data_IF_458729808490
#
_entry.id   IF_458729808490
#
_cell.length_a   1.000
_cell.length_b   1.000
_cell.length_c   1.000
_cell.angle_alpha   90.00
_cell.angle_beta   90.00
_cell.angle_gamma   90.00
#
_symmetry.space_group_name_H-M   'P 1'
#
loop_
_entity.id
_entity.type
_entity.pdbx_description
1 polymer ?
#
# COMPACT_ATOMS: atom_id res chain seq x y z
N UNK A 1 4.74 -8.84 16.86
CA UNK A 1 3.88 -7.91 17.56
C UNK A 1 3.39 -7.44 16.08
N UNK A 2 2.26 -6.41 16.24
CA UNK A 2 1.77 -5.37 14.80
C UNK A 2 2.27 -4.09 15.68
N UNK A 3 3.06 -3.85 14.78
CA UNK A 3 3.76 -2.72 14.81
C UNK A 3 3.85 -0.99 13.99
N UNK A 4 3.15 -0.29 14.31
CA UNK A 4 2.75 0.43 13.68
C UNK A 4 3.99 1.72 14.14
N UNK A 5 4.29 2.49 12.94
CA UNK A 5 5.05 4.32 12.98
C UNK A 5 3.63 5.10 12.49
N UNK A 6 3.50 5.82 13.55
CA UNK A 6 2.73 7.09 13.23
C UNK A 6 3.74 8.76 13.07
N UNK A 7 3.08 8.86 12.27
CA UNK A 7 3.86 10.46 11.87
C UNK A 7 3.09 11.51 11.55
N UNK A 8 3.24 12.10 12.66
CA UNK A 8 2.34 13.22 13.05
C UNK A 8 2.97 14.67 13.38
N UNK A 9 2.72 15.88 12.76
CA UNK A 9 3.32 16.50 13.33
C UNK A 9 2.20 17.36 14.49
N UNK A 10 1.17 17.58 14.64
CA UNK A 10 -0.07 17.87 14.84
C UNK A 10 -0.36 16.86 16.17
N UNK A 11 0.24 17.41 17.33
CA UNK A 11 0.01 16.84 18.63
C UNK A 11 -1.55 15.97 19.30
N UNK A 12 -2.41 16.89 18.63
CA UNK A 12 -3.97 16.33 19.02
C UNK A 12 -4.45 15.34 18.13
N UNK A 13 -3.80 15.34 17.22
CA UNK A 13 -4.00 14.37 15.83
C UNK A 13 -3.55 13.31 16.34
N UNK A 14 -1.71 13.10 16.60
CA UNK A 14 -0.83 12.27 17.03
C UNK A 14 -1.70 11.32 18.06
N UNK A 15 -1.62 12.47 19.20
CA UNK A 15 -2.02 11.86 20.59
C UNK A 15 -3.56 10.82 20.03
N UNK A 16 -4.33 11.47 19.50
CA UNK A 16 -5.73 10.67 19.40
C UNK A 16 -5.76 9.37 17.89
N UNK A 17 -4.83 9.63 17.25
CA UNK A 17 -4.40 7.69 16.38
C UNK A 17 -3.24 7.38 17.57
N UNK A 18 -2.95 7.71 17.94
CA UNK A 18 -1.51 6.89 19.42
C UNK A 18 -2.84 6.03 19.88
N UNK A 19 -3.61 7.05 20.49
CA UNK A 19 -4.60 6.01 21.45
C UNK A 19 -5.63 5.41 21.10
N UNK A 20 -5.77 5.51 20.07
CA UNK A 20 -6.84 4.58 19.22
C UNK A 20 -6.16 3.16 18.49
N UNK A 21 -5.06 3.15 18.28
CA UNK A 21 -4.43 2.17 17.65
C UNK A 21 -3.86 1.52 18.93
N UNK A 22 -3.05 2.09 19.91
CA UNK A 22 -2.84 0.99 21.09
C UNK A 22 -4.22 0.76 21.70
N UNK A 23 -5.50 1.39 21.71
CA UNK A 23 -6.43 0.45 22.61
C UNK A 23 -6.85 -1.00 21.54
N UNK A 24 -6.61 -0.43 20.11
CA UNK A 24 -6.91 -1.75 19.32
C UNK A 24 -5.72 -3.17 19.20
N UNK A 25 -4.70 -2.86 20.22
CA UNK A 25 -3.69 -3.76 20.23
C UNK A 25 -2.74 -3.94 19.63
N UNK A 26 -2.28 -2.75 19.06
CA UNK A 26 -1.27 -2.00 18.55
C UNK A 26 0.28 -1.38 18.97
N UNK A 27 1.06 -2.24 18.84
CA UNK A 27 2.56 -1.88 19.44
C UNK A 27 2.96 0.11 18.07
N UNK A 28 2.59 0.92 18.86
CA UNK A 28 2.57 2.28 18.63
C UNK A 28 3.98 2.80 18.48
N UNK A 29 4.86 3.23 17.17
CA UNK A 29 5.77 4.23 17.14
C UNK A 29 5.29 5.64 17.00
N UNK A 30 5.45 6.54 17.69
CA UNK A 30 4.89 7.87 17.39
C UNK A 30 6.31 8.72 17.18
N UNK A 31 5.79 9.52 15.74
CA UNK A 31 7.27 10.89 15.19
C UNK A 31 6.34 11.59 15.12
N UNK A 32 7.08 13.09 15.59
CA UNK A 32 6.41 14.23 14.96
C UNK A 32 7.09 14.92 14.03
N UNK A 33 8.08 14.68 13.05
CA UNK A 33 8.62 15.14 12.26
C UNK A 33 8.38 13.88 11.12
N UNK A 34 9.09 14.30 10.14
CA UNK A 34 10.00 13.26 9.03
C UNK A 34 11.28 12.84 9.56
N UNK A 35 11.77 13.61 9.64
CA UNK A 35 13.13 13.46 10.28
C UNK A 35 13.18 12.25 11.62
N UNK A 36 12.61 11.79 12.39
CA UNK A 36 12.21 11.67 13.33
C UNK A 36 11.72 10.69 13.02
N UNK A 37 10.49 10.65 12.29
CA UNK A 37 9.94 8.70 11.50
C UNK A 37 11.45 8.13 10.73
N UNK A 38 11.97 8.53 10.36
CA UNK A 38 12.95 7.95 9.26
C UNK A 38 14.24 7.54 10.51
N UNK A 39 14.33 8.25 11.32
CA UNK A 39 14.80 8.13 12.62
C UNK A 39 14.85 6.60 13.61
N UNK A 40 13.81 6.99 13.57
CA UNK A 40 12.66 5.35 14.75
C UNK A 40 12.76 4.49 13.66
N UNK A 41 12.45 4.74 12.49
CA UNK A 41 12.42 3.66 11.72
C UNK A 41 13.51 2.34 11.37
N UNK A 42 14.53 3.70 11.71
CA UNK A 42 16.28 2.67 11.62
C UNK A 42 16.49 1.98 12.88
N UNK A 43 16.14 2.81 14.01
CA UNK A 43 16.55 2.43 15.10
C UNK A 43 15.64 0.87 15.22
N UNK A 44 14.65 0.97 14.79
CA UNK A 44 13.79 -0.62 15.29
C UNK A 44 14.18 -1.25 13.90
N UNK A 45 15.38 -1.40 13.02
CA UNK A 45 15.86 -2.19 11.69
C UNK A 45 14.63 -1.86 10.86
N UNK A 46 13.28 -1.13 10.69
CA UNK A 46 12.41 -0.91 9.64
C UNK A 46 11.36 -1.83 10.12
N UNK A 47 11.71 -2.73 11.19
CA UNK A 47 10.50 -3.52 11.73
C UNK A 47 8.96 -2.82 11.92
N UNK A 48 8.58 -2.74 10.79
CA UNK A 48 7.27 -2.18 10.89
C UNK A 48 6.33 -2.92 9.86
N UNK A 49 4.81 -3.00 10.26
CA UNK A 49 3.78 -3.37 9.50
C UNK A 49 3.26 -3.12 8.72
N UNK A 50 2.95 -1.04 9.55
CA UNK A 50 2.22 -0.44 8.81
C UNK A 50 3.67 1.23 9.00
N UNK A 51 2.92 2.10 8.37
CA UNK A 51 3.02 3.43 8.77
C UNK A 51 1.92 4.31 8.38
N UNK A 52 1.54 5.28 9.16
CA UNK A 52 0.63 6.17 9.22
C UNK A 52 1.30 7.44 8.85
N UNK A 53 1.36 8.08 7.62
CA UNK A 53 2.22 9.39 7.82
C UNK A 53 1.29 10.33 7.27
N UNK A 54 1.27 11.79 7.66
CA UNK A 54 0.42 12.71 7.52
C UNK A 54 1.95 13.61 6.46
N UNK A 55 0.57 13.87 5.47
CA UNK A 55 1.64 14.71 4.34
C UNK A 55 1.91 16.09 4.41
N UNK A 56 1.40 16.97 5.43
CA UNK A 56 1.74 18.31 5.59
C UNK A 56 2.70 18.62 6.86
N UNK A 57 3.77 18.25 6.66
CA UNK A 57 4.42 18.35 7.99
C UNK A 57 5.67 19.13 7.71
N UNK A 58 6.51 19.85 8.63
CA UNK A 58 7.38 21.36 8.43
C UNK A 58 8.64 19.88 7.95
N UNK A 59 10.03 20.65 7.21
CA UNK A 59 10.64 19.62 6.82
C UNK A 59 10.71 19.12 5.70
N UNK A 60 10.95 17.54 6.42
CA UNK A 60 10.41 16.36 5.46
C UNK A 60 9.55 16.15 5.71
N UNK A 61 8.57 16.48 4.51
CA UNK A 61 7.33 16.08 4.54
C UNK A 61 6.43 14.38 4.29
N UNK A 62 5.26 13.90 4.85
CA UNK A 62 4.81 12.62 4.01
C UNK A 62 5.36 11.69 2.74
N UNK A 63 5.25 12.70 1.67
CA UNK A 63 5.74 12.50 0.12
C UNK A 63 6.96 11.68 0.30
N UNK A 64 7.87 12.65 1.07
CA UNK A 64 9.45 12.48 1.46
C UNK A 64 9.70 11.02 2.30
N UNK A 65 9.23 11.19 3.17
CA UNK A 65 8.78 9.72 4.16
C UNK A 65 8.46 8.42 3.84
N UNK A 66 7.24 9.07 2.57
CA UNK A 66 6.99 7.23 2.06
C UNK A 66 7.89 7.10 1.28
N UNK A 67 8.59 7.90 0.37
CA UNK A 67 9.49 7.20 -0.68
C UNK A 67 10.46 6.81 -0.31
N UNK A 68 11.21 7.60 1.02
CA UNK A 68 12.32 7.03 1.54
C UNK A 68 11.85 5.38 2.13
N UNK A 69 11.14 5.09 2.67
CA UNK A 69 10.22 4.14 3.58
C UNK A 69 10.45 2.96 2.39
N UNK A 70 9.88 3.09 1.19
CA UNK A 70 9.49 2.23 0.26
C UNK A 70 10.86 1.97 -0.66
N UNK A 71 12.00 2.68 -0.80
CA UNK A 71 13.48 2.40 -1.14
C UNK A 71 13.92 1.35 -0.35
N UNK A 72 13.23 1.20 1.12
CA UNK A 72 14.29 0.81 1.95
C UNK A 72 13.46 -0.76 2.07
N UNK A 73 11.91 -1.16 2.18
CA UNK A 73 11.17 -1.72 2.14
C UNK A 73 9.65 -1.58 1.57
N UNK A 74 10.31 -2.64 0.36
CA UNK A 74 8.64 -2.59 -0.38
C UNK A 74 7.25 -2.97 0.34
N UNK A 75 7.61 -3.82 0.89
CA UNK A 75 6.72 -4.87 2.10
C UNK A 75 5.83 -4.10 3.23
N UNK A 76 6.58 -2.76 3.47
CA UNK A 76 5.98 -1.79 4.63
C UNK A 76 4.58 -1.69 3.92
N UNK A 77 3.08 -1.94 4.88
CA UNK A 77 1.90 -1.14 4.35
C UNK A 77 1.97 0.69 4.89
N UNK A 78 1.90 1.39 3.49
CA UNK A 78 1.57 3.17 3.96
C UNK A 78 0.29 3.49 3.80
N UNK A 79 -0.30 4.42 4.63
CA UNK A 79 -1.20 4.96 4.89
C UNK A 79 -1.30 6.28 4.75
N UNK A 80 -1.56 7.20 4.21
CA UNK A 80 -1.31 8.72 4.30
C UNK A 80 -2.37 9.42 4.82
N UNK A 81 -2.16 10.55 6.03
CA UNK A 81 -3.08 11.40 6.16
C UNK A 81 -2.95 12.85 5.48
N UNK A 82 -4.42 13.44 4.67
CA UNK A 82 -4.47 14.62 4.31
C UNK A 82 -5.49 15.61 4.48
N UNK A 83 -5.36 16.73 4.59
CA UNK A 83 -6.68 17.60 4.92
C UNK A 83 -7.38 17.43 3.03
N UNK A 84 -8.29 17.62 2.95
CA UNK A 84 -9.55 17.15 2.33
C UNK A 84 -9.56 18.14 1.00
N UNK A 85 -8.74 18.87 0.83
CA UNK A 85 -8.98 19.78 -0.17
C UNK A 85 -7.94 19.46 -1.58
N UNK A 86 -7.21 18.65 -1.54
CA UNK A 86 -6.42 18.86 -2.90
C UNK A 86 -6.36 16.65 -3.72
N UNK A 87 -7.51 16.88 -4.48
CA UNK A 87 -7.55 15.50 -5.28
C UNK A 87 -6.02 14.79 -5.84
N UNK A 88 -5.71 15.94 -6.32
CA UNK A 88 -3.93 16.07 -6.68
C UNK A 88 -3.12 15.58 -5.39
N UNK A 89 -3.36 15.48 -4.55
CA UNK A 89 -2.64 15.04 -3.43
C UNK A 89 -2.68 13.58 -2.75
N UNK A 90 -3.80 13.08 -3.12
CA UNK A 90 -4.46 12.06 -2.98
C UNK A 90 -3.48 11.00 -4.31
N UNK A 91 -3.51 11.31 -5.38
CA UNK A 91 -3.20 10.94 -6.40
C UNK A 91 -1.47 10.69 -6.50
N UNK A 92 -0.65 11.69 -5.87
CA UNK A 92 0.55 11.81 -5.93
C UNK A 92 1.16 11.20 -4.62
N UNK A 93 0.38 11.11 -3.62
CA UNK A 93 1.02 10.08 -2.70
C UNK A 93 0.77 8.55 -2.74
N UNK A 94 -0.05 8.14 -3.49
CA UNK A 94 -0.97 7.02 -4.12
C UNK A 94 0.65 6.66 -4.85
N UNK A 95 1.11 7.74 -6.17
CA UNK A 95 1.76 7.29 -7.32
C UNK A 95 3.16 6.97 -6.42
N UNK A 96 3.71 7.58 -4.86
CA UNK A 96 4.66 7.87 -4.74
C UNK A 96 5.08 6.21 -3.71
N UNK A 97 3.88 5.36 -3.34
CA UNK A 97 3.98 4.29 -3.35
C UNK A 97 3.22 3.91 -2.07
N UNK A 98 2.01 4.70 -1.51
CA UNK A 98 1.40 4.63 -0.32
C UNK A 98 0.09 3.65 -1.08
N UNK A 99 -0.36 2.63 0.07
CA UNK A 99 -0.92 2.09 -0.21
C UNK A 99 -2.81 2.35 0.18
N UNK A 100 -2.84 3.39 0.79
CA UNK A 100 -4.08 3.88 1.31
C UNK A 100 -3.89 5.08 1.46
N UNK A 101 -4.74 6.06 1.27
CA UNK A 101 -5.52 7.39 1.99
C UNK A 101 -6.55 7.76 3.01
N UNK A 102 -6.11 8.29 4.13
CA UNK A 102 -7.13 8.96 4.51
C UNK A 102 -7.13 10.27 5.03
N UNK A 103 -8.66 10.96 3.99
CA UNK A 103 -8.77 12.86 4.27
C UNK A 103 -8.94 13.06 5.97
N UNK A 104 -8.49 13.93 6.16
CA UNK A 104 -8.76 14.84 7.78
C UNK A 104 -9.98 15.80 7.38
N UNK A 105 -11.06 15.99 8.02
CA UNK A 105 -10.99 14.97 9.49
C UNK A 105 -11.39 13.33 9.17
N UNK A 106 -10.89 12.53 9.71
CA UNK A 106 -11.59 10.89 10.29
C UNK A 106 -11.83 10.45 11.15
N UNK A 107 -12.55 9.87 11.13
CA UNK A 107 -13.05 9.07 12.21
C UNK A 107 -12.27 7.60 12.95
N UNK A 108 -12.22 7.63 14.48
CA UNK A 108 -11.10 6.64 14.51
C UNK A 108 -11.61 5.11 14.18
N UNK A 109 -13.02 5.20 13.86
CA UNK A 109 -13.09 3.37 13.37
C UNK A 109 -12.90 2.89 11.76
N UNK A 110 -13.03 4.59 11.16
CA UNK A 110 -12.41 4.68 9.53
C UNK A 110 -10.98 4.03 9.58
N UNK A 111 -10.02 4.96 10.49
CA UNK A 111 -8.82 4.69 10.32
C UNK A 111 -8.28 3.49 11.02
N UNK A 112 -8.90 2.69 11.85
CA UNK A 112 -8.59 1.40 12.78
C UNK A 112 -9.02 0.36 11.60
N UNK A 113 -10.63 0.75 10.52
CA UNK A 113 -10.76 -0.32 9.61
C UNK A 113 -9.69 -0.22 8.51
N UNK A 114 -9.44 0.23 7.91
CA UNK A 114 -8.40 0.27 7.26
C UNK A 114 -6.87 0.02 7.04
N UNK A 115 -5.96 0.43 8.58
CA UNK A 115 -4.90 -0.58 9.34
C UNK A 115 -5.18 -1.77 9.65
N UNK A 116 -6.49 -2.23 10.17
CA UNK A 116 -6.64 -3.66 10.24
C UNK A 116 -6.62 -4.38 8.46
N UNK A 117 -7.37 -3.24 7.48
CA UNK A 117 -7.45 -4.21 6.24
C UNK A 117 -5.84 -3.95 5.82
N UNK A 118 -5.43 -2.87 5.77
CA UNK A 118 -3.60 -2.94 5.10
C UNK A 118 -2.61 -4.01 5.86
N UNK A 119 -2.92 -4.17 7.06
CA UNK A 119 -2.08 -5.34 8.49
C UNK A 119 -2.53 -6.40 8.29
N UNK A 120 -3.72 -6.85 7.99
CA UNK A 120 -4.11 -8.20 7.42
C UNK A 120 -3.10 -8.78 6.14
N UNK A 121 -3.37 -8.03 5.24
CA UNK A 121 -3.00 -7.96 3.88
C UNK A 121 -1.13 -8.18 4.08
N UNK A 122 -0.66 -7.62 4.91
CA UNK A 122 1.11 -7.63 5.04
C UNK A 122 1.20 -9.01 5.99
N UNK A 123 0.35 -9.33 6.62
CA UNK A 123 0.33 -10.27 7.27
C UNK A 123 0.20 -11.76 6.84
N UNK A 124 -0.55 -11.95 5.66
CA UNK A 124 -0.95 -12.90 4.87
C UNK A 124 0.32 -12.85 4.28
N UNK A 125 0.86 -11.97 3.79
CA UNK A 125 1.83 -12.07 2.62
C UNK A 125 3.20 -12.17 3.86
N UNK A 126 3.37 -12.34 4.60
CA UNK A 126 4.46 -13.34 5.71
C UNK A 126 4.30 -14.58 5.99
N UNK A 127 3.22 -15.24 6.19
CA UNK A 127 2.03 -16.31 6.13
C UNK A 127 2.34 -17.24 5.01
N UNK A 128 2.11 -16.75 3.80
CA UNK A 128 2.40 -17.61 2.86
C UNK A 128 3.71 -18.46 2.27
N UNK A 129 4.56 -17.77 3.14
CA UNK A 129 6.33 -17.94 3.13
C UNK A 129 6.14 -19.27 3.26
N UNK A 130 5.57 -19.99 4.71
CA UNK A 130 5.37 -21.31 5.04
C UNK A 130 5.03 -22.50 4.55
N UNK A 131 3.36 -22.02 3.14
CA UNK A 131 2.69 -23.37 2.87
C UNK A 131 2.95 -23.70 1.22
N UNK A 132 3.60 -24.88 1.42
CA UNK A 132 3.78 -25.82 0.00
C UNK A 132 2.25 -25.74 -0.98
N UNK A 133 2.14 -24.71 -1.74
CA UNK A 133 1.24 -24.74 -2.73
C UNK A 133 2.00 -24.26 -3.97
N UNK A 134 1.47 -24.14 -5.45
CA UNK A 134 2.10 -23.82 -6.67
C UNK A 134 2.63 -22.45 -6.10
N UNK A 135 4.04 -22.43 -6.55
CA UNK A 135 4.76 -21.52 -6.09
C UNK A 135 4.91 -20.60 -6.99
N UNK A 136 4.56 -20.93 -8.10
CA UNK A 136 4.74 -19.88 -9.24
C UNK A 136 3.45 -19.69 -10.47
N UNK A 137 2.88 -18.86 -10.48
CA UNK A 137 2.46 -18.56 -11.67
C UNK A 137 2.64 -18.10 -13.11
N UNK A 138 2.32 -18.43 -13.88
CA UNK A 138 2.73 -17.70 -15.43
C UNK A 138 2.08 -17.55 -16.67
N UNK A 139 2.06 -16.56 -16.84
CA UNK A 139 1.65 -15.65 -17.96
C UNK A 139 2.43 -15.06 -18.95
N UNK A 140 2.68 -15.61 -19.95
CA UNK A 140 3.59 -14.67 -21.24
C UNK A 140 4.86 -14.54 -20.42
N UNK A 141 5.58 -13.42 -20.93
CA UNK A 141 7.22 -13.09 -20.53
C UNK A 141 6.71 -13.12 -18.71
N UNK A 142 6.18 -13.34 -17.93
CA UNK A 142 5.69 -12.80 -16.59
C UNK A 142 5.62 -14.68 -15.60
N UNK A 143 6.71 -14.36 -14.73
CA UNK A 143 6.23 -15.36 -13.79
C UNK A 143 6.04 -14.42 -12.39
N UNK A 144 4.94 -14.89 -11.67
CA UNK A 144 4.66 -14.40 -10.49
C UNK A 144 5.20 -15.49 -9.32
N UNK A 145 5.75 -15.20 -8.51
CA UNK A 145 6.14 -16.12 -7.54
C UNK A 145 5.39 -15.70 -6.41
N UNK A 146 4.50 -16.74 -5.71
CA UNK A 146 3.37 -16.57 -4.58
C UNK A 146 4.61 -16.45 -3.29
N UNK A 147 5.80 -17.26 -2.97
CA UNK A 147 6.32 -17.86 -2.01
C UNK A 147 7.50 -16.29 -1.65
N UNK A 148 8.20 -15.60 -2.30
CA UNK A 148 9.00 -14.91 -2.00
C UNK A 148 7.98 -13.31 -2.31
N UNK A 149 6.91 -13.42 -3.27
CA UNK A 149 6.47 -12.22 -3.40
C UNK A 149 6.63 -11.49 -4.77
N UNK A 150 7.21 -11.79 -5.54
CA UNK A 150 8.43 -11.05 -6.69
C UNK A 150 7.64 -11.49 -8.16
N UNK A 151 7.53 -10.51 -8.86
CA UNK A 151 7.16 -10.50 -9.97
C UNK A 151 8.37 -10.72 -10.92
N UNK A 152 8.65 -11.82 -12.27
CA UNK A 152 9.33 -11.64 -13.10
C UNK A 152 8.94 -11.18 -14.28
N UNK A 153 9.83 -10.77 -15.21
CA UNK A 153 9.80 -10.49 -16.40
C UNK A 153 10.74 -10.90 -17.18
N UNK A 154 10.81 -11.58 -18.10
CA UNK A 154 11.59 -12.24 -18.86
C UNK A 154 13.28 -12.63 -17.98
N UNK A 155 12.54 -12.99 -16.81
CA UNK A 155 14.07 -13.28 -15.55
C UNK A 155 14.51 -12.35 -15.07
N UNK A 156 13.94 -10.71 -15.25
CA UNK A 156 14.46 -9.85 -14.30
C UNK A 156 12.98 -9.56 -13.22
N UNK A 157 13.34 -9.07 -12.27
CA UNK A 157 12.87 -9.27 -10.99
C UNK A 157 11.82 -7.55 -11.17
N UNK A 158 11.06 -7.52 -10.95
CA UNK A 158 10.27 -6.13 -10.57
C UNK A 158 9.03 -6.22 -9.00
N UNK A 159 10.01 -4.72 -8.57
CA UNK A 159 9.68 -4.95 -7.36
C UNK A 159 8.09 -4.02 -7.35
N UNK A 160 7.43 -4.99 -6.61
CA UNK A 160 5.93 -4.52 -5.96
C UNK A 160 5.86 -4.50 -4.43
N UNK A 161 4.70 -3.45 -4.54
CA UNK A 161 4.52 -3.08 -3.31
C UNK A 161 2.90 -3.96 -2.81
N UNK A 162 3.17 -3.94 -1.60
CA UNK A 162 1.73 -5.15 -1.12
C UNK A 162 0.45 -5.37 -2.08
N UNK A 163 0.04 -4.20 -2.36
CA UNK A 163 -1.38 -4.05 -3.12
C UNK A 163 -1.21 -4.31 -4.59
N UNK A 164 -0.15 -4.10 -5.15
CA UNK A 164 0.38 -4.01 -6.48
C UNK A 164 0.65 -5.75 -6.29
N UNK A 165 1.08 -6.21 -5.90
CA UNK A 165 1.33 -7.67 -5.79
C UNK A 165 -0.18 -8.34 -5.75
N UNK A 166 -0.92 -7.66 -5.00
CA UNK A 166 -2.13 -8.46 -4.62
C UNK A 166 -3.06 -8.46 -5.78
N UNK A 167 -2.83 -7.00 -6.96
CA UNK A 167 -3.62 -6.97 -7.77
C UNK A 167 -2.91 -7.82 -9.15
N UNK A 168 -1.99 -7.98 -9.05
CA UNK A 168 -1.08 -9.22 -9.55
C UNK A 168 -1.77 -10.56 -10.05
N UNK A 169 -1.55 -11.16 -8.78
CA UNK A 169 -1.62 -12.32 -8.37
C UNK A 169 -3.60 -12.62 -8.71
N UNK A 170 -4.31 -11.48 -8.33
CA UNK A 170 -5.76 -11.33 -8.78
C UNK A 170 -6.01 -11.52 -10.47
N UNK A 171 -5.18 -10.72 -11.31
CA UNK A 171 -5.14 -11.35 -13.00
C UNK A 171 -4.77 -12.54 -13.11
N UNK A 172 -3.24 -12.97 -12.26
CA UNK A 172 -3.12 -14.24 -12.79
C UNK A 172 -3.88 -15.76 -12.41
N UNK A 173 -4.89 -15.21 -11.06
CA UNK A 173 -5.69 -16.43 -10.57
C UNK A 173 -6.90 -15.98 -11.83
N UNK A 174 -7.66 -14.75 -12.73
CA UNK A 174 -8.28 -15.05 -13.56
C UNK A 174 -8.28 -14.94 -14.82
N UNK A 175 -7.03 -15.51 -15.87
CA UNK A 175 -6.61 -15.49 -17.12
C UNK A 175 -8.03 -15.76 -17.40
N UNK A 176 -7.80 -14.56 -18.86
CA UNK A 176 -8.87 -14.50 -20.21
C UNK A 176 -9.79 -13.76 -19.33
N UNK A 177 -10.34 -13.23 -18.10
CA UNK A 177 -11.29 -12.76 -17.43
C UNK A 177 -11.12 -11.36 -17.50
N UNK A 178 -11.94 -10.43 -17.96
CA UNK A 178 -12.25 -8.78 -17.86
C UNK A 178 -12.83 -8.61 -16.37
N UNK A 179 -12.04 -8.33 -15.26
CA UNK A 179 -12.15 -7.88 -13.68
C UNK A 179 -12.35 -6.20 -13.75
N UNK A 180 -13.57 -5.99 -13.25
CA UNK A 180 -14.26 -4.46 -13.07
C UNK A 180 -13.59 -3.79 -12.18
N UNK A 181 -13.33 -2.52 -12.05
CA UNK A 181 -13.06 -1.59 -11.01
C UNK A 181 -13.43 -2.15 -9.17
N UNK A 182 -14.87 -2.60 -9.25
CA UNK A 182 -15.12 -2.97 -8.18
C UNK A 182 -14.86 -4.59 -7.75
N UNK A 183 -14.43 -5.24 -8.84
CA UNK A 183 -14.03 -6.88 -8.60
C UNK A 183 -12.25 -6.59 -7.73
N UNK A 184 -11.69 -5.58 -8.06
CA UNK A 184 -10.52 -5.52 -7.70
C UNK A 184 -10.65 -5.16 -6.26
N UNK A 185 -11.18 -3.77 -6.26
CA UNK A 185 -11.45 -3.34 -5.17
C UNK A 185 -11.75 -4.21 -3.47
N UNK A 186 -12.78 -4.81 -4.05
CA UNK A 186 -13.53 -6.05 -3.02
C UNK A 186 -12.31 -7.04 -3.10
N UNK A 187 -11.80 -7.15 -3.77
CA UNK A 187 -10.78 -8.78 -3.34
C UNK A 187 -9.40 -8.35 -2.85
N UNK A 188 -8.58 -6.72 -2.81
CA UNK A 188 -7.51 -5.93 -2.49
C UNK A 188 -7.58 -5.74 -0.86
N UNK A 189 -9.03 -4.68 -1.31
CA UNK A 189 -9.19 -3.88 -0.10
C UNK A 189 -10.34 -4.56 0.40
N UNK A 190 -11.08 -4.79 0.10
CA UNK A 190 -12.14 -6.19 1.23
C UNK A 190 -13.31 -5.06 0.58
N UNK A 191 -14.55 -6.20 0.79
CA UNK A 191 -15.89 -5.55 0.74
C UNK A 191 -16.26 -4.19 2.02
N UNK A 192 -15.98 -4.06 3.13
CA UNK A 192 -16.10 -3.19 3.53
C UNK A 192 -15.22 -1.90 3.49
N UNK A 193 -14.44 -1.88 2.45
CA UNK A 193 -13.84 -0.59 1.97
C UNK A 193 -14.46 1.00 2.28
N UNK A 194 -14.19 1.87 2.72
CA UNK A 194 -14.64 2.72 2.92
C UNK A 194 -14.55 4.00 1.97
N UNK A 195 -13.43 3.13 0.89
CA UNK A 195 -12.67 4.27 0.72
C UNK A 195 -12.86 5.01 -1.16
N UNK A 196 -12.70 6.20 -1.66
CA UNK A 196 -12.60 6.05 -3.29
C UNK A 196 -12.18 5.12 -4.21
N UNK A 197 -12.91 4.65 -4.60
CA UNK A 197 -12.83 3.62 -6.00
C UNK A 197 -11.60 3.54 -7.46
N UNK A 198 -11.37 5.22 -7.05
CA UNK A 198 -10.08 5.24 -8.10
C UNK A 198 -8.84 5.02 -7.49
N UNK A 199 -8.97 4.75 -5.98
CA UNK A 199 -7.65 4.06 -5.63
C UNK A 199 -6.73 2.70 -6.48
N UNK A 200 -7.72 2.15 -7.35
CA UNK A 200 -7.26 0.99 -8.13
C UNK A 200 -7.37 1.52 -9.22
N UNK A 201 -7.60 2.77 -9.87
CA UNK A 201 -6.70 3.41 -10.88
C UNK A 201 -5.44 3.56 -11.07
N UNK A 202 -4.98 4.25 -9.63
CA UNK A 202 -3.86 4.62 -9.26
C UNK A 202 -2.93 3.73 -9.40
N UNK A 203 -3.30 2.28 -8.71
CA UNK A 203 -2.30 1.18 -8.53
C UNK A 203 -2.82 1.04 -10.39
N UNK A 204 -3.31 0.42 -10.70
CA UNK A 204 -3.03 -0.24 -12.24
C UNK A 204 -2.22 1.07 -13.19
N UNK A 205 -2.02 2.05 -13.14
CA UNK A 205 -1.49 3.58 -13.76
C UNK A 205 0.41 3.07 -13.26
N UNK A 206 0.49 2.53 -12.02
CA UNK A 206 2.18 2.47 -11.12
C UNK A 206 2.30 0.92 -11.25
N UNK A 207 1.32 0.15 -11.65
CA UNK A 207 1.54 -1.17 -12.44
C UNK A 207 1.73 -1.40 -13.63
N UNK A 208 0.83 -0.50 -14.79
CA UNK A 208 1.67 -0.14 -16.12
C UNK A 208 2.86 0.41 -16.34
N UNK A 209 3.49 1.18 -14.88
CA UNK A 209 4.81 1.46 -15.35
C UNK A 209 5.56 1.12 -15.02
N UNK A 210 5.97 -0.12 -14.28
CA UNK A 210 6.62 -1.16 -13.82
C UNK A 210 6.45 -2.13 -14.86
N UNK A 211 5.19 -2.51 -15.73
CA UNK A 211 5.52 -3.71 -16.21
C UNK A 211 5.19 -3.52 -17.90
N UNK A 212 4.87 -2.48 -18.13
CA UNK A 212 4.76 -1.93 -19.54
C UNK A 212 6.00 -1.52 -19.89
N UNK A 213 6.20 -1.38 -21.54
CA UNK A 213 7.60 -0.94 -22.18
C UNK A 213 6.90 0.19 -22.38
N UNK A 214 5.77 0.77 -23.10
CA UNK A 214 4.71 2.06 -23.21
C UNK A 214 3.53 1.56 -22.43
N UNK A 215 3.36 2.84 -20.80
CA UNK A 215 2.80 2.69 -19.78
C UNK A 215 1.39 3.42 -20.68
N UNK A 216 1.69 4.24 -21.45
CA UNK A 216 0.67 4.99 -22.36
C UNK A 216 -0.28 4.23 -23.53
N UNK A 217 0.74 3.24 -23.72
CA UNK A 217 0.12 2.00 -25.18
C UNK A 217 0.10 1.11 -24.14
N UNK A 218 -0.53 0.63 -23.43
CA UNK A 218 -0.54 -0.92 -22.63
C UNK A 218 -0.72 -2.23 -23.21
N UNK A 219 0.14 -3.04 -23.05
CA UNK A 219 0.27 -4.32 -23.97
C UNK A 219 -0.30 -5.79 -22.87
N UNK A 220 -0.23 -5.36 -21.41
CA UNK A 220 -0.58 -6.94 -20.91
C UNK A 220 -1.80 -6.31 -20.08
N UNK A 221 -1.63 -4.95 -19.15
CA UNK A 221 -2.68 -4.72 -18.63
C UNK A 221 -3.60 -3.50 -19.61
N UNK A 222 -4.53 -4.24 -20.44
CA UNK A 222 -5.28 -3.59 -20.84
C UNK A 222 -6.66 -2.91 -20.82
N UNK A 223 -7.08 -1.87 -21.08
CA UNK A 223 -8.56 -1.70 -20.30
C UNK A 223 -9.55 -1.79 -21.52
N UNK A 224 -10.38 -2.73 -21.05
CA UNK A 224 -11.83 -3.36 -22.23
C UNK A 224 -13.07 -2.17 -21.75
N UNK A 225 -13.42 -1.47 -22.57
CA UNK A 225 -14.53 -0.79 -22.83
C UNK A 225 -15.70 -1.10 -22.77
N UNK A 226 -17.09 -0.77 -22.15
CA UNK A 226 -18.33 -1.58 -22.70
C UNK A 226 -18.53 -2.87 -21.90
N UNK A 227 -18.16 -3.25 -20.87
CA UNK A 227 -18.24 -3.86 -19.86
C UNK A 227 -19.52 -3.33 -18.70
#
# INVERSE_FOLDING_TARGET
MKKILVCEDEAAIRDFVVINLTRAGYDVVEADCGEAALQKYEEHNGDFDVAILDVMMPGIDGFQVCKELRSRNGGIGIIMLSAKTQEMDKVTGLMLGADDYVSKPFSPSELLARVDSLYRRVALAQSHAENNFKEELKSGEFTLNLRNRALMKNGKMIELTQVEFQIMEYFFSNPGTALDRMDILNHVWGDAYVGEDKIVDVNIRRLRMKVEDEPSNPKYIITVWGL
#
